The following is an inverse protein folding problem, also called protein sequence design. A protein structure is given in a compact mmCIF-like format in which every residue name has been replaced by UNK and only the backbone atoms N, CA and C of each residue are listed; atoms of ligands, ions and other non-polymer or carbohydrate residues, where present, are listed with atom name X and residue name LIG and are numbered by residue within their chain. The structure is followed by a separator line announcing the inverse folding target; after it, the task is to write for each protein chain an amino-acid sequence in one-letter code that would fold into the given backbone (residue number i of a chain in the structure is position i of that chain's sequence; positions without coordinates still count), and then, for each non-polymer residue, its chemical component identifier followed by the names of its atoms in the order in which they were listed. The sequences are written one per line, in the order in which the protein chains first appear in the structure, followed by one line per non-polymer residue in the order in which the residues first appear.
data_IF_834586760523
#
_entry.id   IF_834586760523
#
_cell.length_a   1.000
_cell.length_b   1.000
_cell.length_c   1.000
_cell.angle_alpha   90.00
_cell.angle_beta   90.00
_cell.angle_gamma   90.00
#
_symmetry.space_group_name_H-M   'P 1'
#
loop_
_entity.id
_entity.type
_entity.pdbx_description
1 polymer ?
#
# COMPACT_ATOMS: atom_id res chain seq x y z
N UNK A 1 -34.08 7.91 -12.16
CA UNK A 1 -33.07 7.11 -11.55
C UNK A 1 -32.07 7.83 -12.53
N UNK A 2 -31.41 8.97 -12.25
CA UNK A 2 -30.24 9.61 -12.46
C UNK A 2 -28.79 9.11 -12.22
N UNK A 3 -28.50 8.21 -13.22
CA UNK A 3 -27.10 7.55 -13.05
C UNK A 3 -26.01 8.80 -13.36
N UNK A 4 -25.23 8.92 -12.41
CA UNK A 4 -24.14 10.12 -13.00
C UNK A 4 -22.67 9.14 -13.02
N UNK A 5 -22.16 9.08 -14.46
CA UNK A 5 -20.89 8.66 -14.58
C UNK A 5 -19.86 9.57 -13.77
N UNK A 6 -18.82 8.72 -13.84
CA UNK A 6 -17.06 9.09 -13.13
C UNK A 6 -17.10 10.93 -14.30
N UNK A 7 -17.40 10.83 -15.26
CA UNK A 7 -16.34 12.14 -16.22
C UNK A 7 -17.70 12.84 -15.89
N UNK A 8 -18.85 12.81 -15.95
CA UNK A 8 -19.69 13.61 -15.89
C UNK A 8 -19.76 14.66 -14.44
N UNK A 9 -19.25 14.17 -13.96
CA UNK A 9 -19.09 15.52 -12.48
C UNK A 9 -18.50 16.81 -13.65
N UNK A 10 -19.58 17.58 -13.52
CA UNK A 10 -19.50 19.47 -13.69
C UNK A 10 -18.39 19.74 -12.78
N UNK A 11 -17.52 20.46 -13.36
CA UNK A 11 -16.59 21.38 -12.93
C UNK A 11 -17.51 22.33 -12.20
N UNK A 12 -17.08 22.48 -10.88
CA UNK A 12 -17.53 23.51 -9.61
C UNK A 12 -16.40 23.85 -9.05
N UNK A 13 -16.52 25.00 -8.99
CA UNK A 13 -15.08 25.33 -8.03
C UNK A 13 -14.57 24.92 -6.65
N UNK A 14 -16.27 24.31 -5.96
CA UNK A 14 -15.62 23.58 -4.67
C UNK A 14 -15.64 22.34 -4.66
N UNK A 15 -15.83 21.17 -5.88
CA UNK A 15 -16.19 19.51 -6.13
C UNK A 15 -15.13 19.56 -7.40
N UNK A 16 -13.92 19.55 -7.30
CA UNK A 16 -12.99 19.19 -8.71
C UNK A 16 -13.15 17.86 -8.90
N UNK A 17 -12.85 17.48 -9.94
CA UNK A 17 -13.16 15.96 -10.68
C UNK A 17 -11.77 15.38 -10.19
N UNK A 18 -12.21 13.92 -10.10
CA UNK A 18 -10.62 12.49 -9.82
C UNK A 18 -9.68 13.74 -10.48
N UNK A 19 -9.31 13.68 -11.71
CA UNK A 19 -7.98 13.85 -12.59
C UNK A 19 -7.54 15.46 -11.83
N UNK A 20 -8.55 16.67 -11.59
CA UNK A 20 -8.44 17.63 -11.06
C UNK A 20 -7.53 17.54 -9.85
N UNK A 21 -8.12 16.78 -9.18
CA UNK A 21 -7.56 16.05 -7.45
C UNK A 21 -6.00 15.65 -7.86
N UNK A 22 -6.00 14.54 -8.69
CA UNK A 22 -4.55 13.98 -8.96
C UNK A 22 -3.71 15.46 -9.34
N UNK A 23 -4.01 16.16 -10.28
CA UNK A 23 -3.25 16.56 -10.76
C UNK A 23 -2.82 17.79 -9.55
N UNK A 24 -3.68 18.41 -8.75
CA UNK A 24 -3.18 19.14 -8.11
C UNK A 24 -2.27 18.85 -6.65
N UNK A 25 -2.56 17.43 -6.56
CA UNK A 25 -1.64 16.72 -5.42
C UNK A 25 -0.20 16.21 -6.35
N UNK A 26 -0.46 16.23 -7.21
CA UNK A 26 1.53 15.86 -8.66
C UNK A 26 1.51 16.91 -8.58
N UNK A 27 1.20 18.43 -8.21
CA UNK A 27 1.72 19.54 -8.70
C UNK A 27 2.57 20.16 -7.58
N UNK A 28 1.83 20.08 -5.96
CA UNK A 28 2.67 20.14 -4.31
C UNK A 28 3.57 18.78 -4.30
N UNK A 29 3.92 17.76 -4.67
CA UNK A 29 4.76 16.74 -5.44
C UNK A 29 6.17 17.04 -6.32
N UNK A 30 5.54 17.75 -7.12
CA UNK A 30 6.36 18.36 -8.15
C UNK A 30 7.42 19.23 -8.07
N UNK A 31 6.86 20.53 -7.05
CA UNK A 31 7.68 21.81 -6.94
C UNK A 31 8.25 21.33 -5.38
N UNK A 32 8.32 20.38 -4.62
CA UNK A 32 9.38 19.46 -3.95
C UNK A 32 10.55 19.13 -4.32
N UNK A 33 10.47 18.34 -5.47
CA UNK A 33 11.58 17.36 -5.80
C UNK A 33 12.24 17.85 -7.39
N UNK A 34 11.60 18.86 -7.99
CA UNK A 34 12.29 19.52 -9.21
C UNK A 34 13.69 19.83 -8.59
N UNK A 35 13.86 21.00 -7.67
CA UNK A 35 15.16 21.53 -7.59
C UNK A 35 16.36 20.03 -7.41
N UNK A 36 15.89 19.14 -6.83
CA UNK A 36 17.01 17.83 -6.21
C UNK A 36 16.98 16.81 -7.64
N UNK A 37 16.08 16.77 -8.43
CA UNK A 37 15.56 16.33 -9.93
C UNK A 37 16.77 16.45 -10.99
N UNK A 38 16.80 18.41 -10.93
CA UNK A 38 17.79 18.74 -12.05
C UNK A 38 19.44 18.90 -11.48
N UNK A 39 19.48 18.40 -9.59
CA UNK A 39 20.76 17.90 -9.29
C UNK A 39 21.24 16.77 -9.19
N UNK A 40 20.21 16.21 -9.57
CA UNK A 40 20.31 14.67 -9.82
C UNK A 40 21.27 13.87 -11.22
N UNK A 41 20.55 14.93 -11.59
CA UNK A 41 21.32 14.90 -13.50
C UNK A 41 22.48 15.01 -13.66
N UNK A 42 23.13 13.67 -13.72
CA UNK A 42 24.76 13.98 -14.03
C UNK A 42 24.81 14.00 -15.87
N UNK A 43 24.43 15.01 -16.31
CA UNK A 43 24.98 15.44 -17.73
C UNK A 43 25.23 16.44 -17.88
N UNK A 44 26.18 16.41 -18.87
CA UNK A 44 27.01 17.86 -19.41
C UNK A 44 26.46 18.94 -19.77
N UNK A 45 24.84 18.98 -19.51
CA UNK A 45 24.06 19.89 -20.27
C UNK A 45 24.27 21.18 -19.10
N UNK A 46 23.93 22.46 -19.80
CA UNK A 46 23.82 23.41 -18.22
C UNK A 46 22.66 23.87 -17.66
N UNK A 47 22.60 23.97 -16.61
CA UNK A 47 22.15 24.39 -15.50
C UNK A 47 20.20 24.42 -16.12
N UNK A 48 20.08 24.98 -17.12
CA UNK A 48 19.37 25.75 -17.93
C UNK A 48 18.56 24.44 -18.82
N UNK A 49 19.05 23.72 -19.30
CA UNK A 49 18.97 22.52 -20.13
C UNK A 49 18.34 21.72 -19.20
N UNK A 50 19.13 21.36 -18.48
CA UNK A 50 18.71 20.03 -17.27
C UNK A 50 17.16 21.00 -16.64
N UNK A 51 16.74 22.02 -15.79
CA UNK A 51 15.87 22.31 -15.62
C UNK A 51 14.50 22.53 -16.52
N UNK A 52 14.74 22.53 -17.87
CA UNK A 52 13.77 22.72 -19.03
C UNK A 52 13.61 20.99 -19.37
N UNK A 53 14.55 20.08 -19.28
CA UNK A 53 14.63 18.46 -19.62
C UNK A 53 13.52 17.85 -18.26
N UNK A 54 13.76 18.45 -16.99
CA UNK A 54 12.97 18.24 -15.72
C UNK A 54 11.60 18.52 -16.63
N UNK A 55 11.49 19.63 -16.45
CA UNK A 55 10.07 20.00 -16.41
C UNK A 55 9.33 19.38 -17.46
N UNK A 56 10.34 19.22 -18.73
CA UNK A 56 8.97 18.28 -19.86
C UNK A 56 9.08 16.81 -19.88
N UNK A 57 9.93 16.06 -18.27
CA UNK A 57 9.88 15.09 -18.21
C UNK A 57 8.48 14.87 -17.19
N UNK A 58 8.21 15.67 -16.58
CA UNK A 58 7.19 15.86 -14.79
C UNK A 58 6.05 16.70 -15.65
N UNK A 59 6.22 17.55 -17.24
CA UNK A 59 4.78 17.39 -18.22
C UNK A 59 4.29 16.41 -18.74
N UNK A 60 5.24 15.38 -19.24
CA UNK A 60 4.57 13.75 -19.48
C UNK A 60 3.94 13.06 -18.14
N UNK A 61 4.65 13.31 -17.20
CA UNK A 61 4.27 12.42 -15.96
C UNK A 61 2.93 12.85 -15.40
N UNK A 62 2.81 14.32 -15.70
CA UNK A 62 1.20 14.85 -14.89
C UNK A 62 -0.20 14.40 -15.49
N UNK A 63 0.00 14.56 -16.53
CA UNK A 63 -1.31 14.25 -17.00
C UNK A 63 -1.90 12.42 -17.13
N UNK A 64 -2.80 12.58 -16.49
CA UNK A 64 -3.74 10.82 -16.05
C UNK A 64 -4.60 10.75 -17.28
N UNK A 65 -3.94 10.10 -17.75
CA UNK A 65 -5.02 10.07 -19.83
C UNK A 65 -5.93 8.66 -19.62
N UNK A 66 -5.58 8.09 -18.76
CA UNK A 66 -6.99 7.04 -18.30
C UNK A 66 -6.68 6.30 -16.75
N UNK A 67 -8.23 5.85 -16.91
CA UNK A 67 -8.38 5.39 -15.46
C UNK A 67 -8.96 3.76 -15.40
N UNK A 68 -8.78 3.36 -14.91
CA UNK A 68 -9.43 2.02 -15.18
C UNK A 68 -9.59 1.26 -13.83
N UNK A 69 -11.01 1.35 -13.92
CA UNK A 69 -11.77 1.11 -13.31
C UNK A 69 -12.57 -0.41 -12.89
N UNK A 70 -12.02 -1.28 -12.29
CA UNK A 70 -12.28 -2.51 -11.67
C UNK A 70 -12.94 -2.60 -10.82
N UNK A 71 -14.47 -3.24 -10.86
CA UNK A 71 -15.43 -3.65 -9.96
C UNK A 71 -15.81 -4.84 -10.15
N UNK A 72 -15.98 -5.69 -8.56
CA UNK A 72 -15.71 -7.47 -8.42
C UNK A 72 -17.17 -7.34 -7.69
N UNK A 73 -18.02 -7.95 -8.38
CA UNK A 73 -19.25 -8.06 -8.36
C UNK A 73 -19.44 -9.57 -7.01
N UNK A 74 -20.26 -9.10 -5.93
CA UNK A 74 -20.37 -10.20 -4.99
C UNK A 74 -21.76 -10.98 -4.95
N UNK A 75 -22.05 -12.09 -5.38
CA UNK A 75 -23.14 -12.89 -5.32
C UNK A 75 -23.43 -13.14 -4.13
N UNK A 76 -24.83 -13.08 -3.65
CA UNK A 76 -25.05 -13.80 -2.31
C UNK A 76 -25.64 -14.56 -2.38
N UNK A 77 -26.04 -15.48 -0.66
CA UNK A 77 -26.36 -17.32 -1.02
C UNK A 77 -27.89 -16.89 -1.82
N UNK A 78 -28.50 -15.55 -1.26
CA UNK A 78 -30.05 -15.43 -1.68
C UNK A 78 -30.03 -15.11 -3.43
N UNK A 79 -28.96 -15.27 -4.13
CA UNK A 79 -28.89 -14.58 -5.49
C UNK A 79 -28.90 -13.04 -5.43
N UNK A 80 -29.03 -12.55 -4.70
CA UNK A 80 -28.98 -11.17 -5.10
C UNK A 80 -27.72 -10.57 -5.49
N UNK A 81 -27.24 -8.99 -5.86
CA UNK A 81 -25.87 -9.11 -5.77
C UNK A 81 -26.01 -7.23 -5.13
N UNK A 82 -25.07 -7.73 -3.93
CA UNK A 82 -25.17 -6.72 -3.27
C UNK A 82 -23.97 -6.31 -2.99
N UNK A 83 -23.10 -4.85 -2.94
CA UNK A 83 -21.89 -4.55 -2.84
C UNK A 83 -22.13 -4.09 -1.54
N UNK A 84 -21.81 -4.70 -0.27
CA UNK A 84 -20.65 -4.14 0.51
C UNK A 84 -19.45 -3.68 0.47
N UNK A 85 -19.35 -2.61 0.18
CA UNK A 85 -17.96 -2.21 -0.02
C UNK A 85 -16.73 -3.00 -0.10
N UNK A 86 -15.93 -3.97 -0.87
CA UNK A 86 -14.52 -4.75 -0.63
C UNK A 86 -13.78 -4.51 0.46
N UNK A 87 -13.30 -2.96 0.38
CA UNK A 87 -12.59 -1.92 0.94
C UNK A 87 -13.04 -1.97 2.24
N UNK A 88 -14.50 -1.33 2.48
CA UNK A 88 -14.84 -1.37 3.99
C UNK A 88 -14.98 -2.62 4.88
N UNK A 89 -15.91 -3.34 4.28
CA UNK A 89 -15.58 -4.84 4.32
C UNK A 89 -14.08 -5.28 5.74
N UNK A 90 -13.41 -5.88 4.20
CA UNK A 90 -12.15 -6.23 4.22
C UNK A 90 -11.08 -5.69 5.67
N UNK A 91 -11.00 -4.06 5.61
CA UNK A 91 -10.85 -2.87 6.48
C UNK A 91 -11.27 -3.05 7.65
N UNK A 92 -12.43 -3.59 8.29
CA UNK A 92 -13.32 -3.09 9.19
C UNK A 92 -12.65 -4.94 9.91
N UNK A 93 -13.04 -6.12 9.32
CA UNK A 93 -12.70 -7.47 9.70
C UNK A 93 -11.26 -7.62 10.25
N UNK A 94 -10.67 -6.84 9.61
CA UNK A 94 -8.81 -6.68 10.04
C UNK A 94 -9.20 -5.92 11.04
N UNK A 95 -9.26 -4.65 11.44
CA UNK A 95 -9.59 -3.77 12.20
C UNK A 95 -9.89 -4.28 13.74
N UNK A 96 -10.44 -5.37 13.67
CA UNK A 96 -11.52 -5.49 14.81
C UNK A 96 -10.70 -6.87 15.10
N UNK A 97 -10.20 -7.79 14.29
CA UNK A 97 -9.26 -8.75 14.66
C UNK A 97 -8.57 -8.36 15.71
N UNK A 98 -7.22 -7.18 14.93
CA UNK A 98 -6.72 -6.52 15.97
C UNK A 98 -7.06 -5.63 17.07
N UNK A 99 -8.28 -5.78 17.81
CA UNK A 99 -9.03 -4.93 18.62
C UNK A 99 -9.40 -3.64 18.40
N UNK A 100 -9.51 -3.19 17.17
CA UNK A 100 -10.01 -1.80 17.54
C UNK A 100 -11.85 -2.09 17.24
N UNK A 101 -12.00 -1.03 17.68
CA UNK A 101 -14.08 -1.09 17.74
C UNK A 101 -14.53 -0.61 16.35
N UNK A 102 -15.33 -0.86 15.52
CA UNK A 102 -15.83 -0.11 14.80
C UNK A 102 -17.54 0.68 15.60
N UNK A 103 -17.33 1.95 15.09
CA UNK A 103 -18.44 2.63 15.74
C UNK A 103 -19.55 3.47 15.04
N UNK A 104 -19.37 3.58 13.38
CA UNK A 104 -20.08 3.13 12.60
C UNK A 104 -19.31 2.89 10.76
N UNK A 105 -20.45 2.83 10.20
CA UNK A 105 -20.33 2.22 8.72
C UNK A 105 -21.83 3.32 8.33
N UNK A 106 -21.04 3.81 7.22
CA UNK A 106 -22.27 4.93 6.49
C UNK A 106 -21.81 3.89 4.80
N UNK A 107 -23.15 4.21 4.10
CA UNK A 107 -23.65 3.76 2.69
C UNK A 107 -24.01 5.10 2.02
N UNK A 108 -24.18 4.57 0.70
CA UNK A 108 -25.12 5.70 0.00
C UNK A 108 -26.43 5.81 0.74
N UNK A 109 -27.09 4.91 1.31
CA UNK A 109 -28.30 5.25 1.33
C UNK A 109 -28.87 5.97 2.87
N UNK A 110 -27.47 5.63 3.79
CA UNK A 110 -27.79 5.92 5.03
C UNK A 110 -26.00 5.23 6.09
N UNK A 111 -26.22 5.73 7.20
CA UNK A 111 -25.35 5.38 7.96
C UNK A 111 -25.99 4.99 9.52
N UNK A 112 -25.29 4.03 9.78
CA UNK A 112 -25.20 3.43 11.01
C UNK A 112 -24.43 3.90 12.17
N UNK A 113 -24.79 4.23 13.56
CA UNK A 113 -23.87 4.81 14.50
C UNK A 113 -24.52 3.56 15.80
N UNK A 114 -23.48 3.65 16.47
CA UNK A 114 -23.65 2.85 17.89
C UNK A 114 -22.60 3.11 18.71
N UNK A 115 -22.98 4.02 20.07
CA UNK A 115 -22.41 4.58 21.07
C UNK A 115 -21.83 3.71 22.11
N UNK A 116 -22.30 2.23 22.05
CA UNK A 116 -21.83 1.28 23.34
C UNK A 116 -19.90 1.16 23.09
N UNK A 117 -19.51 1.44 21.57
CA UNK A 117 -18.18 2.35 22.08
C UNK A 117 -18.58 3.55 21.11
N UNK A 118 -18.09 4.65 21.83
CA UNK A 118 -17.26 4.47 22.40
C UNK A 118 -17.82 5.68 23.55
N UNK A 119 -17.75 5.75 24.62
CA UNK A 119 -17.16 7.07 25.83
C UNK A 119 -17.04 8.48 26.04
N UNK A 120 -17.93 9.13 25.57
CA UNK A 120 -17.46 10.65 25.23
C UNK A 120 -16.10 11.01 25.58
N UNK A 121 -16.00 11.12 27.16
CA UNK A 121 -14.50 11.50 27.29
C UNK A 121 -13.22 10.44 26.59
N UNK A 122 -13.34 9.76 26.02
CA UNK A 122 -12.42 8.81 25.43
C UNK A 122 -11.90 10.11 23.99
N UNK A 123 -12.87 10.96 23.35
CA UNK A 123 -12.77 11.50 22.07
C UNK A 123 -11.98 12.47 21.75
N UNK A 124 -11.57 12.97 23.27
CA UNK A 124 -10.90 14.40 23.63
C UNK A 124 -9.47 14.44 23.24
N UNK A 125 -9.08 12.78 23.25
CA UNK A 125 -7.54 12.56 23.22
C UNK A 125 -7.65 11.53 22.05
N UNK A 126 -8.65 11.15 21.32
CA UNK A 126 -8.01 10.41 20.14
C UNK A 126 -7.48 11.43 18.72
N UNK A 127 -6.33 11.66 18.26
CA UNK A 127 -6.34 12.55 16.88
C UNK A 127 -7.07 11.41 16.02
N UNK A 128 -7.59 12.33 15.52
CA UNK A 128 -8.61 11.80 14.62
C UNK A 128 -7.50 11.25 13.27
N UNK A 129 -7.48 9.53 12.64
CA UNK A 129 -6.51 9.92 11.91
C UNK A 129 -7.87 9.27 10.71
N UNK A 130 -7.77 9.47 9.11
CA UNK A 130 -8.85 9.80 8.03
C UNK A 130 -7.43 8.65 7.67
N UNK A 131 -8.21 7.43 7.17
CA UNK A 131 -7.82 6.13 6.44
C UNK A 131 -8.54 6.07 5.06
N UNK A 132 -8.21 6.29 3.64
CA UNK A 132 -8.50 6.62 2.73
C UNK A 132 -8.52 5.04 1.98
N UNK A 133 -9.51 4.73 2.43
CA UNK A 133 -9.56 3.09 1.41
C UNK A 133 -10.22 3.25 -0.34
N UNK A 134 -11.04 4.28 -0.39
CA UNK A 134 -11.28 4.78 -1.55
C UNK A 134 -10.14 5.46 -2.17
N UNK A 135 -10.16 5.53 -3.84
CA UNK A 135 -9.69 6.58 -4.63
C UNK A 135 -10.21 7.87 -4.87
N UNK A 136 -9.51 9.00 -4.19
CA UNK A 136 -9.80 10.36 -3.87
C UNK A 136 -10.81 10.61 -3.17
N UNK A 137 -11.18 9.83 -2.19
CA UNK A 137 -12.20 10.46 -1.35
C UNK A 137 -12.16 11.72 -0.77
N UNK A 138 -11.19 12.37 -0.22
CA UNK A 138 -10.40 14.02 0.19
C UNK A 138 -10.01 14.97 -0.80
N UNK A 139 -10.66 15.73 -0.98
CA UNK A 139 -10.21 17.07 -2.17
C UNK A 139 -9.30 18.09 -1.33
N UNK A 140 -8.53 18.19 -1.93
CA UNK A 140 -7.14 18.99 -1.93
C UNK A 140 -8.01 20.03 -0.74
N UNK A 141 -8.53 21.19 -0.40
CA UNK A 141 -8.96 21.88 0.03
C UNK A 141 -9.29 21.06 1.58
N UNK A 142 -10.48 19.93 1.58
CA UNK A 142 -10.50 19.18 2.89
C UNK A 142 -9.07 18.81 3.45
N UNK A 143 -8.03 18.42 2.24
CA UNK A 143 -6.66 18.12 2.86
C UNK A 143 -5.94 19.23 3.83
N UNK A 144 -6.11 20.35 3.32
CA UNK A 144 -5.51 21.67 4.10
C UNK A 144 -6.13 21.52 5.17
N UNK A 145 -7.90 21.51 5.39
CA UNK A 145 -8.22 21.65 6.80
C UNK A 145 -7.89 20.67 7.58
N UNK A 146 -7.99 19.41 7.00
CA UNK A 146 -7.46 18.76 8.34
C UNK A 146 -6.06 18.59 8.63
N UNK A 147 -5.05 19.14 7.59
CA UNK A 147 -3.27 19.34 8.36
C UNK A 147 -3.40 20.72 9.36
N UNK A 148 -4.43 22.09 9.16
CA UNK A 148 -4.65 22.90 10.26
C UNK A 148 -4.65 22.35 11.55
N UNK A 149 -6.43 21.36 11.39
CA UNK A 149 -6.56 21.13 12.65
C UNK A 149 -5.24 19.49 13.25
N UNK A 150 -4.34 19.26 12.87
CA UNK A 150 -3.15 17.97 13.16
C UNK A 150 -4.11 16.78 12.82
N UNK A 151 -4.89 16.23 11.97
CA UNK A 151 -5.63 15.30 11.12
C UNK A 151 -4.51 14.87 10.39
N UNK A 152 -4.54 13.33 11.30
CA UNK A 152 -3.41 12.80 9.68
C UNK A 152 -4.41 11.87 9.08
N UNK A 153 -3.90 12.32 7.88
CA UNK A 153 -4.51 11.43 6.10
C UNK A 153 -3.63 10.72 5.72
N UNK A 154 -3.84 9.12 6.31
CA UNK A 154 -3.04 8.02 5.24
C UNK A 154 -3.12 7.97 3.94
N UNK A 155 -2.76 8.39 2.90
CA UNK A 155 -3.83 8.54 1.70
C UNK A 155 -3.67 7.24 0.82
N UNK A 156 -4.60 7.24 -0.39
CA UNK A 156 -5.42 6.47 -0.98
C UNK A 156 -4.46 5.72 -2.05
N UNK A 157 -3.09 6.33 -2.12
CA UNK A 157 -2.42 6.10 -3.22
C UNK A 157 -1.16 4.56 -2.44
N UNK A 158 -1.49 4.69 -1.12
CA UNK A 158 -0.82 4.24 -0.49
C UNK A 158 -1.35 2.97 0.20
N UNK A 159 -2.64 3.42 0.86
CA UNK A 159 -3.03 2.66 2.03
C UNK A 159 -4.06 1.62 1.13
N UNK A 160 -5.03 2.03 -0.20
CA UNK A 160 -5.49 0.95 -0.92
C UNK A 160 -4.93 0.13 -1.58
N UNK A 161 -3.36 0.66 -1.95
CA UNK A 161 -2.21 -0.66 -3.10
C UNK A 161 -2.30 -1.65 -2.77
N UNK A 162 -2.84 -2.54 -1.38
CA UNK A 162 -2.77 -3.88 -1.28
C UNK A 162 -3.73 -4.69 -1.87
N UNK A 163 -4.70 -4.01 -3.17
CA UNK A 163 -5.15 -4.86 -3.80
C UNK A 163 -4.22 -5.27 -5.24
N UNK A 164 -3.63 -3.67 -6.00
CA UNK A 164 -2.72 -4.23 -7.12
C UNK A 164 -1.62 -4.99 -6.23
N UNK A 165 -1.16 -4.97 -5.17
CA UNK A 165 -0.53 -6.04 -5.25
C UNK A 165 -0.48 -6.87 -5.40
N UNK A 166 -1.76 -7.68 -4.58
CA UNK A 166 -2.41 -8.93 -4.46
C UNK A 166 -2.31 -9.29 -6.06
N UNK A 167 -3.23 -8.36 -6.43
CA UNK A 167 -3.30 -8.89 -8.18
C UNK A 167 -2.22 -9.02 -9.09
N UNK A 168 -1.11 -8.00 -8.69
CA UNK A 168 0.06 -8.60 -9.52
C UNK A 168 0.63 -10.16 -8.76
N UNK A 169 0.88 -10.25 -7.44
CA UNK A 169 0.87 -11.97 -7.49
C UNK A 169 -0.11 -12.77 -7.93
N UNK A 170 -1.11 -12.87 -8.03
CA UNK A 170 -1.90 -13.42 -9.36
C UNK A 170 -1.53 -13.36 -10.89
N UNK A 171 -1.38 -12.44 -10.97
CA UNK A 171 -0.39 -12.35 -12.39
C UNK A 171 0.64 -13.06 -12.44
N UNK A 172 1.52 -13.03 -11.70
CA UNK A 172 2.64 -13.89 -11.61
C UNK A 172 2.72 -15.26 -11.77
N UNK A 173 1.46 -15.95 -10.50
CA UNK A 173 1.10 -16.86 -10.60
C UNK A 173 0.65 -17.92 -11.68
N UNK A 174 0.18 -16.72 -12.55
CA UNK A 174 -1.00 -17.24 -13.71
C UNK A 174 0.36 -17.51 -15.11
N UNK A 175 1.46 -16.78 -14.71
CA UNK A 175 2.80 -16.95 -15.68
C UNK A 175 3.44 -18.08 -15.34
N UNK A 176 3.65 -18.42 -14.08
CA UNK A 176 4.07 -19.55 -13.92
C UNK A 176 3.55 -21.15 -13.72
N UNK A 177 1.99 -20.84 -14.04
CA UNK A 177 1.52 -22.04 -13.97
C UNK A 177 1.34 -22.97 -12.95
N UNK A 178 2.03 -22.95 -11.66
CA UNK A 178 2.32 -23.38 -11.02
C UNK A 178 2.02 -22.79 -9.33
N UNK A 179 1.22 -23.90 -8.34
CA UNK A 179 0.68 -23.18 -7.34
C UNK A 179 2.43 -22.98 -6.40
N UNK A 180 2.78 -21.81 -5.72
CA UNK A 180 3.34 -21.65 -4.99
C UNK A 180 4.31 -22.93 -4.13
N UNK A 181 5.30 -22.84 -3.83
CA UNK A 181 5.35 -24.09 -3.00
C UNK A 181 5.51 -25.98 -3.39
N UNK A 182 4.73 -25.97 -4.48
CA UNK A 182 3.93 -27.34 -5.07
C UNK A 182 5.40 -28.08 -5.29
N UNK A 183 6.27 -27.66 -5.89
CA UNK A 183 7.56 -28.30 -6.14
C UNK A 183 8.43 -28.51 -5.23
N UNK A 184 8.45 -27.71 -3.82
CA UNK A 184 9.66 -27.83 -3.03
C UNK A 184 9.15 -28.32 -1.75
N UNK A 185 7.49 -27.98 -1.33
CA UNK A 185 7.18 -28.64 -0.32
C UNK A 185 7.77 -30.32 0.76
N UNK A 186 7.79 -30.97 -0.25
CA UNK A 186 8.68 -32.13 0.55
C UNK A 186 9.79 -31.97 0.53
N UNK A 187 11.00 -31.33 -0.26
CA UNK A 187 12.39 -30.74 -0.34
C UNK A 187 12.59 -30.28 0.44
N UNK A 188 11.73 -28.89 1.42
CA UNK A 188 11.98 -28.24 1.93
C UNK A 188 12.02 -29.24 3.57
N UNK A 189 10.50 -29.42 3.86
CA UNK A 189 10.90 -30.18 5.06
C UNK A 189 11.72 -31.11 5.19
N UNK A 190 11.82 -32.17 4.56
CA UNK A 190 13.15 -33.31 4.23
C UNK A 190 14.38 -32.62 4.85
N UNK A 191 14.76 -31.60 4.42
CA UNK A 191 15.93 -30.97 4.30
C UNK A 191 16.04 -30.04 5.47
N UNK A 192 15.30 -29.34 5.93
CA UNK A 192 14.53 -28.67 7.28
C UNK A 192 14.52 -29.82 8.45
N UNK A 193 13.91 -30.73 8.52
CA UNK A 193 14.33 -32.11 9.27
C UNK A 193 15.91 -32.45 9.29
N UNK A 194 16.56 -32.63 8.27
CA UNK A 194 17.77 -33.14 8.46
C UNK A 194 19.21 -31.84 8.42
N UNK A 195 18.09 -30.96 8.88
CA UNK A 195 19.12 -29.67 9.69
C UNK A 195 19.17 -29.93 11.12
N UNK A 196 17.90 -29.55 11.33
CA UNK A 196 17.57 -29.98 12.41
C UNK A 196 18.87 -31.53 13.56
N UNK A 197 18.33 -32.99 12.60
CA UNK A 197 19.38 -33.58 12.78
C UNK A 197 21.26 -33.99 13.17
N UNK A 198 21.38 -33.12 11.43
CA UNK A 198 22.57 -32.43 11.78
C UNK A 198 23.09 -31.71 12.85
N UNK A 199 21.91 -30.80 13.60
CA UNK A 199 22.60 -29.82 15.08
C UNK A 199 22.59 -31.04 16.05
N UNK A 200 21.25 -31.64 16.63
CA UNK A 200 21.75 -32.99 17.15
C UNK A 200 22.42 -33.70 16.88
N UNK A 201 22.90 -34.42 16.38
CA UNK A 201 23.88 -35.15 15.83
C UNK A 201 24.98 -34.39 16.30
N UNK A 202 25.44 -33.22 15.26
CA UNK A 202 26.71 -32.35 15.90
C UNK A 202 26.96 -32.35 17.78
N UNK A 203 25.57 -31.98 18.61
CA UNK A 203 25.49 -31.49 20.00
C UNK A 203 25.98 -33.21 20.77
N UNK A 204 25.36 -34.18 20.49
CA UNK A 204 25.15 -35.63 20.79
C UNK A 204 26.84 -36.33 20.66
N UNK A 205 27.33 -35.85 19.77
CA UNK A 205 28.77 -36.49 19.48
C UNK A 205 29.68 -35.49 20.41
N UNK A 206 29.94 -34.02 20.80
CA UNK A 206 30.25 -32.96 21.61
C UNK A 206 29.67 -33.48 23.05
N UNK A 207 29.02 -33.66 23.34
CA UNK A 207 28.48 -33.91 24.83
C UNK A 207 27.35 -34.87 25.15
N UNK A 208 27.35 -36.45 24.57
CA UNK A 208 26.59 -36.90 24.86
C UNK A 208 26.74 -38.59 25.90
N UNK A 209 27.97 -38.14 25.97
CA UNK A 209 28.42 -39.44 27.09
C UNK A 209 28.29 -38.97 28.17
N UNK A 210 28.08 -37.71 28.43
CA UNK A 210 27.29 -37.94 29.94
C UNK A 210 25.89 -37.36 29.89
N UNK A 211 25.36 -36.21 28.75
CA UNK A 211 24.14 -35.54 28.90
C UNK A 211 22.74 -36.45 28.31
N UNK A 212 22.57 -37.73 27.88
CA UNK A 212 21.76 -38.19 26.79
C UNK A 212 21.45 -37.52 25.93
N UNK A 213 20.19 -38.16 25.28
CA UNK A 213 19.85 -37.48 24.27
C UNK A 213 19.32 -36.17 23.87
N UNK A 214 19.82 -35.39 23.12
CA UNK A 214 19.43 -34.14 22.68
C UNK A 214 18.40 -33.90 22.06
N UNK A 215 17.29 -33.85 21.78
CA UNK A 215 16.49 -34.01 20.80
C UNK A 215 15.99 -32.23 20.52
N UNK A 216 16.21 -32.15 18.73
CA UNK A 216 16.50 -30.96 18.62
C UNK A 216 14.93 -31.17 17.28
N UNK A 217 14.22 -30.59 18.06
CA UNK A 217 13.06 -30.47 17.77
C UNK A 217 12.32 -29.10 17.12
N UNK A 218 11.18 -28.71 15.86
CA UNK A 218 10.59 -27.71 15.52
C UNK A 218 9.95 -27.45 16.57
N UNK A 219 10.08 -25.63 17.22
CA UNK A 219 8.74 -25.02 17.50
C UNK A 219 7.35 -25.21 16.94
N UNK A 220 6.53 -24.86 17.36
CA UNK A 220 5.05 -24.97 16.80
C UNK A 220 4.60 -23.53 16.13
N UNK A 221 5.87 -22.77 15.84
CA UNK A 221 5.65 -21.91 14.86
C UNK A 221 6.56 -22.19 13.81
N UNK A 222 7.45 -22.83 13.90
CA UNK A 222 8.41 -23.46 12.73
C UNK A 222 7.98 -25.02 11.87
N UNK A 223 7.24 -25.41 13.09
CA UNK A 223 5.91 -26.72 12.78
C UNK A 223 5.59 -26.32 11.61
N UNK A 224 4.77 -25.28 11.56
CA UNK A 224 4.07 -24.25 10.73
C UNK A 224 4.31 -24.26 9.59
N UNK A 225 5.62 -24.37 9.19
CA UNK A 225 6.56 -23.53 8.58
C UNK A 225 7.44 -24.33 7.79
N UNK A 226 7.99 -25.60 8.81
CA UNK A 226 8.95 -26.63 8.17
C UNK A 226 8.67 -27.15 6.40
N UNK A 227 7.20 -26.96 5.56
CA UNK A 227 7.09 -27.46 4.73
C UNK A 227 7.91 -26.30 3.68
N UNK A 228 7.62 -24.97 4.28
CA UNK A 228 8.27 -23.56 3.39
C UNK A 228 7.25 -23.04 3.00
N UNK A 229 6.74 -21.70 2.42
CA UNK A 229 6.00 -21.13 2.19
C UNK A 229 5.09 -21.50 1.16
N UNK A 230 3.58 -21.14 1.86
CA UNK A 230 2.26 -21.87 0.61
C UNK A 230 1.73 -20.33 -0.21
N UNK A 231 1.06 -20.85 -1.16
CA UNK A 231 0.51 -19.22 -1.79
C UNK A 231 0.00 -18.67 -1.07
N UNK A 232 -0.71 -18.61 0.34
CA UNK A 232 -0.97 -17.91 1.12
C UNK A 232 -0.21 -16.96 1.94
N UNK A 233 0.88 -17.66 2.63
CA UNK A 233 2.04 -17.41 2.97
C UNK A 233 2.87 -16.31 2.39
N UNK A 234 2.74 -16.47 1.03
CA UNK A 234 3.58 -15.74 -0.12
C UNK A 234 2.77 -14.52 0.19
N UNK A 235 1.46 -14.20 -0.36
CA UNK A 235 0.63 -13.98 -0.14
C UNK A 235 0.43 -12.59 0.97
N UNK A 236 0.41 -12.85 2.18
CA UNK A 236 0.24 -12.37 3.08
C UNK A 236 2.06 -12.13 3.83
N UNK A 237 2.52 -12.53 3.65
CA UNK A 237 3.77 -11.92 4.25
C UNK A 237 4.56 -10.93 2.93
N UNK A 238 4.48 -11.20 1.42
CA UNK A 238 4.64 -10.08 0.46
C UNK A 238 4.10 -8.55 0.51
N UNK A 239 2.35 -9.02 0.68
CA UNK A 239 1.52 -7.87 0.93
C UNK A 239 2.19 -7.26 2.40
N UNK A 240 2.47 -7.80 3.38
CA UNK A 240 3.16 -7.26 4.49
C UNK A 240 4.15 -6.28 4.76
N UNK A 241 5.09 -6.48 4.17
CA UNK A 241 6.22 -6.71 3.53
C UNK A 241 6.43 -5.55 2.42
N UNK A 242 6.08 -5.18 1.61
CA UNK A 242 5.35 -3.95 0.47
C UNK A 242 4.83 -2.98 1.26
N UNK A 243 3.34 -3.37 2.05
CA UNK A 243 2.95 -1.91 2.57
C UNK A 243 3.24 -1.31 4.19
N UNK A 244 4.98 -2.46 4.49
CA UNK A 244 5.64 -2.31 5.67
C UNK A 244 6.87 -1.32 5.19
N UNK A 245 7.48 -1.76 4.00
CA UNK A 245 8.28 -1.22 3.18
C UNK A 245 8.16 0.40 2.85
N UNK A 246 6.94 0.36 2.21
CA UNK A 246 6.17 1.73 1.16
C UNK A 246 5.86 2.66 2.48
N UNK A 247 5.31 2.56 3.80
CA UNK A 247 5.03 3.04 4.57
C UNK A 247 6.34 4.24 4.97
N UNK A 248 7.61 3.07 5.01
CA UNK A 248 8.83 3.60 5.80
C UNK A 248 9.67 4.45 4.60
N UNK A 249 9.60 4.12 3.46
CA UNK A 249 9.87 5.17 2.52
C UNK A 249 9.16 6.15 2.55
N UNK A 250 7.62 6.58 2.68
CA UNK A 250 6.71 7.67 3.29
C UNK A 250 6.97 8.55 4.25
N UNK A 251 7.53 7.99 5.31
CA UNK A 251 8.00 8.55 6.32
C UNK A 251 9.32 8.82 6.32
N UNK A 252 10.46 8.20 5.74
CA UNK A 252 11.81 8.66 5.63
C UNK A 252 11.53 10.27 4.48
N UNK A 253 10.68 10.11 3.88
CA UNK A 253 10.28 11.09 2.34
C UNK A 253 9.61 12.11 3.27
N UNK A 254 8.31 12.34 4.21
CA UNK A 254 7.98 13.31 4.58
C UNK A 254 9.33 13.76 6.26
N UNK A 255 10.03 13.10 6.55
CA UNK A 255 10.69 13.47 7.28
C UNK A 255 12.02 14.60 6.98
N UNK A 256 12.59 13.91 5.50
CA UNK A 256 13.79 14.79 5.08
C UNK A 256 13.03 15.70 4.53
N UNK A 257 11.44 16.06 4.06
CA UNK A 257 11.12 17.22 3.19
C UNK A 257 10.46 18.38 4.23
N UNK A 258 10.44 17.54 5.66
CA UNK A 258 9.89 18.72 6.88
C UNK A 258 8.36 18.57 6.70
N UNK A 259 7.68 17.55 6.05
CA UNK A 259 6.12 17.04 5.70
C UNK A 259 4.92 17.28 6.59
N UNK A 260 5.73 16.75 8.02
CA UNK A 260 5.02 16.40 9.16
C UNK A 260 3.97 15.63 9.01
N UNK A 261 2.28 16.01 8.93
CA UNK A 261 1.18 14.74 8.54
C UNK A 261 0.72 14.90 7.48
N UNK A 262 1.29 15.60 6.15
CA UNK A 262 1.09 15.49 4.94
C UNK A 262 1.86 14.53 4.33
N UNK A 263 1.27 13.17 4.44
CA UNK A 263 1.60 11.80 4.14
C UNK A 263 1.63 12.09 2.43
N UNK A 264 0.50 12.18 2.14
CA UNK A 264 0.23 12.34 1.12
C UNK A 264 0.80 13.15 -0.52
N UNK A 265 1.59 14.68 0.03
CA UNK A 265 2.21 15.28 -0.54
C UNK A 265 3.84 14.04 -0.32
N UNK A 266 4.20 13.48 0.31
CA UNK A 266 5.27 12.66 0.84
C UNK A 266 5.01 11.12 -0.39
N UNK A 267 4.32 10.62 -0.48
CA UNK A 267 3.67 9.36 -1.09
C UNK A 267 4.18 10.04 -2.78
N UNK A 268 3.25 11.23 -2.89
CA UNK A 268 3.73 11.70 -4.59
C UNK A 268 4.99 12.05 -5.29
N UNK A 269 5.83 12.56 -3.72
CA UNK A 269 7.29 12.67 -4.26
C UNK A 269 8.20 11.23 -4.38
N UNK A 270 7.43 10.33 -3.23
CA UNK A 270 8.94 8.87 -3.97
C UNK A 270 7.40 8.60 -5.10
N UNK A 271 6.71 8.43 -5.88
CA UNK A 271 5.97 8.31 -6.80
C UNK A 271 6.92 8.83 -8.08
N UNK A 272 6.38 10.22 -7.79
CA UNK A 272 7.88 11.15 -8.75
C UNK A 272 8.65 10.49 -9.04
N UNK A 273 9.47 10.73 -8.27
CA UNK A 273 11.07 10.30 -8.64
C UNK A 273 11.33 8.51 -8.91
N UNK A 274 10.47 7.60 -8.49
CA UNK A 274 10.36 6.12 -9.49
C UNK A 274 10.14 6.61 -10.49
N UNK A 275 8.99 7.24 -11.67
CA UNK A 275 8.54 7.60 -12.39
C UNK A 275 9.41 8.25 -13.39
N UNK A 276 9.79 9.56 -13.07
CA UNK A 276 11.03 10.66 -13.74
C UNK A 276 12.01 9.66 -13.96
N UNK A 277 12.62 8.63 -13.29
CA UNK A 277 14.01 7.89 -13.09
C UNK A 277 13.64 6.80 -14.73
N UNK A 278 12.45 6.95 -14.62
CA UNK A 278 12.33 5.17 -16.09
C UNK A 278 12.21 6.37 -17.03
N UNK A 279 11.48 7.60 -17.36
CA UNK A 279 11.57 8.62 -18.85
C UNK A 279 13.24 8.73 -18.46
N UNK A 280 13.73 9.23 -17.40
CA UNK A 280 14.99 10.02 -17.76
C UNK A 280 16.16 9.06 -18.49
N UNK A 281 16.43 7.81 -17.75
CA UNK A 281 17.12 6.84 -18.50
C UNK A 281 16.44 6.24 -20.02
N UNK A 282 15.25 5.91 -20.07
CA UNK A 282 14.48 5.50 -21.39
C UNK A 282 14.81 6.41 -22.81
N UNK A 283 15.72 7.66 -22.37
CA UNK A 283 15.65 8.63 -23.36
C UNK A 283 14.90 9.59 -24.51
N UNK A 284 13.18 9.40 -23.57
CA UNK A 284 12.07 9.36 -24.10
C UNK A 284 12.01 11.51 -24.35
N UNK A 285 12.98 12.35 -23.91
CA UNK A 285 13.25 13.27 -24.67
C UNK A 285 13.26 13.19 -26.28
N UNK A 286 12.14 13.31 -26.88
CA UNK A 286 12.25 13.29 -28.38
C UNK A 286 12.47 15.06 -28.18
N UNK A 287 13.89 14.85 -28.52
CA UNK A 287 14.28 16.55 -28.68
C UNK A 287 12.92 16.80 -30.18
#
# INVERSE_FOLDING_TARGET
MRVRHYADAADKPDDPNFFRMVEGFFDRGAAIVEDKLVEDLRTRETPEQKRNRVRGILRIIKPCNHVLSVSFPIKRDNGEWEGFGNVGLHSMRYLHRFGAKCVGVGEIDGAIYNADGIDPKQLEDYKLIIAEGANGPTTPDADKVFLENNVMVIPDMYLNAGGVTVSYFEWLKNLNHVSYGRLTFKYERDSNYHLLMSVQESLERKFGKQGGPIPVVPTADFQARVAGASEKDIVHSGLAYTMERSSRQIMRTASKYNLGLDLRTAAYVNAIEKVFKVYNEAGLTFT
#
